data_IF_950247731177
#
_entry.id   IF_950247731177
#
_cell.length_a   1.000
_cell.length_b   1.000
_cell.length_c   1.000
_cell.angle_alpha   90.00
_cell.angle_beta   90.00
_cell.angle_gamma   90.00
#
_symmetry.space_group_name_H-M   'P 1'
#
loop_
_entity.id
_entity.type
_entity.pdbx_description
1 polymer ?
#
# COMPACT_ATOMS: atom_id res chain seq x y z
N UNK A 1 12.82 29.15 41.99
CA UNK A 1 13.59 29.28 42.69
C UNK A 1 14.57 28.40 41.96
N UNK A 2 15.66 28.47 41.45
CA UNK A 2 16.69 27.90 40.81
C UNK A 2 16.29 26.81 39.92
N UNK A 3 17.41 26.25 39.12
CA UNK A 3 18.63 26.56 38.54
C UNK A 3 18.60 25.67 37.13
N UNK A 4 19.42 26.22 35.85
CA UNK A 4 20.05 26.02 34.86
C UNK A 4 20.94 24.71 35.25
N UNK A 5 21.24 23.53 34.40
CA UNK A 5 22.63 22.87 33.95
C UNK A 5 22.83 22.63 32.62
N UNK A 6 23.66 23.01 32.34
CA UNK A 6 23.98 22.44 30.43
C UNK A 6 24.92 21.42 30.80
N UNK A 7 24.99 20.56 29.79
CA UNK A 7 26.15 19.41 29.97
C UNK A 7 26.27 19.30 28.52
N UNK A 8 27.80 20.28 27.81
CA UNK A 8 28.45 19.99 26.21
C UNK A 8 29.09 18.44 26.83
N UNK A 9 29.59 18.21 25.61
CA UNK A 9 30.56 17.59 25.12
C UNK A 9 30.46 16.09 24.73
N UNK A 10 30.69 15.22 24.07
CA UNK A 10 32.10 15.79 22.68
C UNK A 10 32.07 15.11 21.41
N UNK A 11 32.44 15.37 20.75
CA UNK A 11 32.65 14.98 19.02
C UNK A 11 34.01 14.05 19.05
N UNK A 12 33.54 12.75 18.96
CA UNK A 12 34.82 11.62 18.14
C UNK A 12 34.49 11.09 16.69
N UNK A 13 35.18 12.33 16.38
CA UNK A 13 35.99 11.49 14.65
C UNK A 13 36.90 10.94 15.26
N UNK A 14 37.58 10.19 13.95
CA UNK A 14 38.70 9.04 13.66
C UNK A 14 38.59 7.84 13.90
N UNK A 15 38.16 7.25 13.05
CA UNK A 15 38.99 7.17 11.43
C UNK A 15 40.14 5.86 11.60
N UNK A 16 40.05 4.68 11.11
CA UNK A 16 40.87 3.95 10.47
C UNK A 16 40.55 2.89 9.07
N UNK A 17 41.01 3.40 7.87
CA UNK A 17 41.22 2.21 6.97
C UNK A 17 42.99 2.17 7.20
N UNK A 18 42.57 0.88 7.06
CA UNK A 18 43.69 0.06 6.77
C UNK A 18 43.39 -1.15 5.89
N UNK A 19 43.45 -1.38 4.55
CA UNK A 19 43.65 -2.66 3.67
C UNK A 19 44.96 -3.10 4.13
N UNK A 20 45.01 -4.42 4.04
CA UNK A 20 46.28 -5.37 3.86
C UNK A 20 45.98 -7.09 4.41
N UNK A 21 45.90 -7.88 3.70
CA UNK A 21 45.74 -9.29 3.76
C UNK A 21 45.24 -10.10 3.54
N UNK A 22 45.24 -10.11 1.64
CA UNK A 22 44.63 -11.12 1.22
C UNK A 22 45.87 -12.33 0.40
N UNK A 23 46.05 -13.33 1.76
CA UNK A 23 46.54 -14.63 1.37
C UNK A 23 45.89 -15.80 2.39
N UNK A 24 45.15 -16.77 2.17
CA UNK A 24 45.51 -17.83 1.12
C UNK A 24 44.22 -18.32 0.92
N UNK A 25 43.94 -18.79 -0.39
CA UNK A 25 42.97 -20.10 -0.47
C UNK A 25 43.03 -21.24 0.32
N UNK A 26 42.13 -21.57 0.84
CA UNK A 26 41.95 -22.78 1.26
C UNK A 26 40.48 -23.74 0.16
N UNK A 27 41.16 -24.16 -0.49
CA UNK A 27 40.88 -25.70 -1.03
C UNK A 27 38.98 -25.97 -0.90
N UNK A 28 39.02 -25.86 -1.92
CA UNK A 28 37.31 -26.92 -2.12
C UNK A 28 37.42 -28.11 -1.72
N UNK A 29 36.67 -28.33 -0.54
CA UNK A 29 36.24 -29.57 -0.52
C UNK A 29 34.38 -29.88 -0.90
N UNK A 30 34.29 -30.55 -2.34
CA UNK A 30 33.31 -30.90 -2.68
C UNK A 30 31.93 -32.12 -1.69
N UNK A 31 31.58 -31.21 -1.41
CA UNK A 31 30.44 -32.17 -0.49
C UNK A 31 29.46 -30.96 0.06
N UNK A 32 28.03 -31.15 -0.44
CA UNK A 32 26.76 -30.68 0.11
C UNK A 32 26.66 -29.42 0.80
N UNK A 33 26.21 -28.50 -0.15
CA UNK A 33 25.36 -27.63 0.36
C UNK A 33 24.96 -26.37 -0.40
N UNK A 34 25.05 -26.62 -1.90
CA UNK A 34 24.59 -25.53 -2.14
C UNK A 34 23.44 -25.85 -3.62
N UNK A 35 22.42 -26.20 -2.39
CA UNK A 35 21.00 -26.61 -2.84
C UNK A 35 20.01 -25.76 -2.29
N UNK A 36 20.34 -25.32 -0.77
CA UNK A 36 19.46 -24.66 0.18
C UNK A 36 19.20 -23.21 0.09
N UNK A 37 20.30 -22.35 -0.61
CA UNK A 37 20.11 -20.85 -0.52
C UNK A 37 19.20 -20.39 -1.74
N UNK A 38 19.03 -21.01 -2.89
CA UNK A 38 18.30 -20.50 -3.85
C UNK A 38 16.92 -21.31 -3.97
N UNK A 39 16.59 -22.04 -3.25
CA UNK A 39 15.30 -21.92 -3.15
C UNK A 39 14.42 -21.09 -2.25
N UNK A 40 15.50 -20.43 -0.82
CA UNK A 40 14.62 -19.81 -0.18
C UNK A 40 14.21 -18.27 -0.62
N UNK A 41 14.85 -17.52 -1.49
CA UNK A 41 14.36 -16.44 -2.00
C UNK A 41 13.15 -16.74 -2.79
N UNK A 42 12.84 -17.40 -3.84
CA UNK A 42 12.17 -17.49 -5.19
C UNK A 42 10.65 -18.13 -4.11
N UNK A 43 10.74 -19.01 -3.24
CA UNK A 43 9.90 -19.09 -2.59
C UNK A 43 8.43 -17.95 -2.12
N UNK A 44 9.61 -16.75 -1.39
CA UNK A 44 8.84 -15.72 -0.45
C UNK A 44 8.70 -14.75 -1.52
N UNK A 45 9.14 -15.11 -3.01
CA UNK A 45 8.58 -14.13 -4.22
C UNK A 45 7.20 -14.30 -4.35
N UNK A 46 7.09 -15.81 -4.64
CA UNK A 46 6.03 -16.56 -5.24
C UNK A 46 4.77 -16.77 -4.38
N UNK A 47 4.82 -16.72 -3.16
CA UNK A 47 3.76 -16.43 -2.34
C UNK A 47 3.29 -15.59 -1.66
N UNK A 48 3.68 -14.38 -2.14
CA UNK A 48 3.35 -13.03 -1.96
C UNK A 48 2.72 -12.39 -3.18
N UNK A 49 3.00 -12.70 -4.23
CA UNK A 49 2.30 -12.46 -5.08
C UNK A 49 0.72 -12.91 -5.61
N UNK A 50 0.47 -13.65 -4.54
CA UNK A 50 -0.56 -14.49 -4.85
C UNK A 50 -2.02 -14.46 -3.64
N UNK A 51 -1.76 -14.02 -2.59
CA UNK A 51 -2.45 -14.06 -1.36
C UNK A 51 -2.34 -12.36 -0.79
N UNK A 52 -1.69 -11.61 -1.15
CA UNK A 52 -1.56 -10.33 -0.57
C UNK A 52 -2.68 -9.44 -1.84
N UNK A 53 -4.29 -9.51 -1.08
CA UNK A 53 -5.40 -8.69 -1.65
C UNK A 53 -4.92 -7.20 -0.99
N UNK A 54 -5.15 -6.07 -1.92
CA UNK A 54 -4.88 -5.10 -1.38
C UNK A 54 -6.12 -3.95 -0.84
N UNK A 55 -6.09 -4.01 0.07
CA UNK A 55 -7.38 -2.86 0.01
C UNK A 55 -7.67 -1.95 -1.10
N UNK A 56 -9.03 -1.86 -1.59
CA UNK A 56 -9.50 -1.06 -2.37
C UNK A 56 -9.65 0.62 -1.64
N UNK A 57 -8.62 1.20 -3.18
CA UNK A 57 -8.51 2.81 -3.33
C UNK A 57 -8.59 3.71 -4.06
N UNK A 58 -8.87 4.83 -4.19
CA UNK A 58 -9.49 6.15 -5.34
C UNK A 58 -8.61 7.43 -4.79
N UNK A 59 -8.09 8.07 -5.61
CA UNK A 59 -8.51 9.62 -5.43
C UNK A 59 -9.43 10.35 -6.10
N UNK A 60 -10.20 10.96 -4.72
CA UNK A 60 -11.40 12.02 -5.15
C UNK A 60 -11.52 13.13 -4.51
N UNK A 61 -12.37 13.72 -5.86
CA UNK A 61 -12.16 15.47 -5.00
C UNK A 61 -13.97 15.66 -4.48
N UNK A 62 -13.89 15.93 -3.56
CA UNK A 62 -15.51 16.34 -3.20
C UNK A 62 -15.36 18.18 -3.39
N UNK A 63 -17.02 18.27 -3.89
CA UNK A 63 -17.11 19.98 -4.15
C UNK A 63 -18.51 19.88 -2.82
N UNK A 64 -18.34 21.44 -2.65
CA UNK A 64 -19.39 22.11 -2.08
C UNK A 64 -20.72 21.55 -2.13
N UNK A 65 -20.98 21.02 -3.39
CA UNK A 65 -22.44 20.61 -3.82
C UNK A 65 -22.96 19.48 -3.70
N UNK A 66 -21.57 18.46 -2.95
CA UNK A 66 -21.88 16.95 -2.90
C UNK A 66 -21.63 16.12 -4.01
N UNK A 67 -21.01 16.82 -4.98
CA UNK A 67 -20.38 16.19 -6.18
C UNK A 67 -19.04 15.36 -6.04
N UNK A 68 -19.06 14.17 -6.03
CA UNK A 68 -17.44 13.42 -6.06
C UNK A 68 -17.31 13.42 -7.10
N UNK A 69 -15.58 14.02 -7.61
CA UNK A 69 -15.39 13.63 -8.75
C UNK A 69 -14.27 12.62 -8.54
N UNK A 70 -14.23 11.84 -9.25
CA UNK A 70 -13.26 10.44 -8.97
C UNK A 70 -11.82 10.73 -9.76
N UNK A 71 -10.88 11.21 -9.36
CA UNK A 71 -9.86 11.27 -9.88
C UNK A 71 -8.50 10.66 -10.38
N UNK A 72 -8.86 9.54 -9.51
CA UNK A 72 -8.11 8.41 -10.18
C UNK A 72 -8.71 6.82 -9.63
N UNK A 73 -8.27 5.73 -9.98
CA UNK A 73 -8.74 4.48 -9.50
C UNK A 73 -7.66 3.94 -9.89
N UNK A 74 -7.27 2.75 -7.69
CA UNK A 74 -6.29 2.20 -8.61
C UNK A 74 -5.88 0.54 -9.34
N UNK A 75 -5.21 0.22 -9.49
CA UNK A 75 -5.88 -0.88 -10.57
C UNK A 75 -6.50 -2.05 -10.09
N UNK A 76 -6.21 -2.41 -8.66
CA UNK A 76 -7.11 -3.53 -8.20
C UNK A 76 -8.44 -2.56 -7.66
N UNK A 77 -8.92 -1.67 -8.22
CA UNK A 77 -10.49 -0.90 -7.46
C UNK A 77 -11.16 -1.16 -8.23
N UNK A 78 -12.06 -1.94 -8.37
CA UNK A 78 -13.51 -1.52 -9.05
C UNK A 78 -13.98 -0.59 -9.45
N UNK A 79 -14.56 0.65 -8.45
CA UNK A 79 -14.79 1.35 -8.65
C UNK A 79 -15.41 2.37 -7.21
N UNK A 80 -15.81 3.58 -7.48
CA UNK A 80 -16.23 4.62 -6.32
C UNK A 80 -17.27 4.48 -6.28
N UNK A 81 -18.24 4.38 -4.92
CA UNK A 81 -19.56 4.90 -4.65
C UNK A 81 -20.08 5.61 -3.84
N UNK A 82 -20.96 6.72 -4.06
CA UNK A 82 -21.41 7.25 -3.01
C UNK A 82 -22.63 6.35 -2.41
N UNK A 83 -22.33 6.29 -1.26
CA UNK A 83 -23.07 5.52 0.37
C UNK A 83 -22.17 4.03 0.25
N UNK A 84 -22.63 3.17 1.25
CA UNK A 84 -22.55 2.08 1.76
C UNK A 84 -22.78 0.94 0.79
N UNK A 85 -22.15 -0.48 0.64
CA UNK A 85 -22.81 -1.37 -0.47
C UNK A 85 -24.21 -1.75 0.50
N UNK A 86 -25.24 -2.19 -0.19
CA UNK A 86 -26.83 -2.59 0.20
C UNK A 86 -26.96 -4.16 -0.03
N UNK A 87 -26.20 -4.53 -0.90
CA UNK A 87 -26.34 -5.81 -1.33
C UNK A 87 -25.56 -6.84 -0.93
N UNK A 88 -25.73 -7.94 -1.34
CA UNK A 88 -24.61 -9.28 -0.92
C UNK A 88 -23.22 -9.46 -1.83
N UNK A 89 -23.86 -8.37 -3.28
CA UNK A 89 -22.24 -8.62 -4.21
C UNK A 89 -21.91 -7.03 -4.22
N UNK A 90 -20.88 -6.27 -3.54
CA UNK A 90 -20.27 -5.39 -3.70
C UNK A 90 -20.05 -4.63 -5.20
N UNK A 91 -19.24 -6.31 -5.70
CA UNK A 91 -18.91 -5.79 -7.64
C UNK A 91 -19.74 -5.49 -7.95
N UNK A 92 -21.11 -6.61 -8.10
CA UNK A 92 -21.70 -6.40 -8.87
C UNK A 92 -22.97 -4.69 -9.10
N UNK A 93 -22.72 -4.87 -7.34
CA UNK A 93 -23.30 -3.38 -7.39
C UNK A 93 -23.03 -1.87 -7.46
N UNK A 94 -21.45 -1.99 -7.50
CA UNK A 94 -20.61 -1.37 -8.31
C UNK A 94 -20.55 -0.85 -9.71
N UNK A 95 -21.00 -1.52 -10.18
CA UNK A 95 -21.38 -2.16 -11.93
C UNK A 95 -21.84 -1.73 -11.96
N UNK A 96 -23.38 -1.54 -11.58
CA UNK A 96 -25.15 -1.58 -11.64
C UNK A 96 -25.24 -0.37 -11.51
N UNK A 97 -24.85 0.35 -9.96
CA UNK A 97 -25.19 1.29 -9.56
C UNK A 97 -25.06 2.54 -10.43
N UNK A 98 -26.29 3.31 -10.79
CA UNK A 98 -25.89 4.89 -10.93
C UNK A 98 -25.44 5.87 -9.78
N UNK A 99 -24.96 5.52 -8.63
CA UNK A 99 -24.20 6.45 -7.71
C UNK A 99 -22.94 5.58 -7.71
N UNK A 100 -22.31 4.93 -8.52
CA UNK A 100 -20.99 4.40 -8.65
C UNK A 100 -20.27 4.83 -9.89
N UNK A 101 -18.94 5.35 -10.20
CA UNK A 101 -18.27 5.34 -10.61
C UNK A 101 -17.34 4.91 -11.08
N UNK A 102 -16.54 3.55 -12.17
CA UNK A 102 -15.60 2.60 -12.35
C UNK A 102 -14.66 3.66 -13.32
N UNK A 103 -14.74 4.69 -13.90
CA UNK A 103 -13.66 5.34 -14.60
C UNK A 103 -13.26 6.58 -13.75
N UNK A 104 -11.63 6.80 -13.96
CA UNK A 104 -11.13 8.51 -13.51
C UNK A 104 -11.98 9.19 -14.59
N UNK A 105 -12.25 10.25 -14.06
CA UNK A 105 -12.82 11.97 -14.72
C UNK A 105 -14.18 11.93 -15.01
N UNK A 106 -14.73 11.12 -13.79
CA UNK A 106 -16.24 10.77 -14.09
C UNK A 106 -16.78 11.39 -12.50
N UNK A 107 -18.25 12.09 -12.52
CA UNK A 107 -18.57 12.78 -11.83
C UNK A 107 -19.73 11.86 -11.15
N UNK A 108 -20.17 11.76 -9.23
CA UNK A 108 -21.07 11.47 -8.92
C UNK A 108 -21.76 12.47 -8.31
N UNK A 109 -23.01 13.12 -9.33
CA UNK A 109 -23.77 13.96 -8.36
C UNK A 109 -24.37 13.96 -7.58
N UNK A 110 -24.77 15.11 -6.90
CA UNK A 110 -25.68 14.96 -5.23
C UNK A 110 -25.72 13.58 -4.67
N UNK A 111 -24.27 13.46 -4.08
CA UNK A 111 -24.28 12.65 -3.30
C UNK A 111 -24.43 12.92 -1.77
N UNK A 112 -25.65 12.44 -1.38
CA UNK A 112 -26.52 12.78 -0.23
C UNK A 112 -26.07 11.32 0.86
N UNK A 113 -25.25 10.60 0.68
CA UNK A 113 -25.10 9.65 1.24
C UNK A 113 -23.71 10.03 2.51
N UNK A 114 -23.59 9.80 3.79
CA UNK A 114 -22.39 10.05 4.67
C UNK A 114 -21.55 9.63 4.27
N UNK A 115 -21.14 8.75 3.64
CA UNK A 115 -19.59 7.81 2.92
C UNK A 115 -19.76 7.88 1.43
N UNK A 116 -18.49 7.75 1.07
CA UNK A 116 -18.03 7.81 0.29
C UNK A 116 -16.90 5.99 -0.14
N UNK A 117 -17.44 5.67 -0.44
CA UNK A 117 -16.39 4.07 -0.31
C UNK A 117 -16.22 3.29 -1.77
N UNK A 118 -15.01 2.65 -1.67
CA UNK A 118 -14.04 2.71 -3.04
C UNK A 118 -14.48 0.56 -2.69
N UNK A 119 -14.50 -0.17 -3.77
CA UNK A 119 -14.45 -1.52 -3.51
C UNK A 119 -13.69 -2.76 -4.76
N UNK A 120 -13.18 -3.30 -4.12
CA UNK A 120 -12.09 -4.61 -5.26
C UNK A 120 -12.38 -5.15 -6.07
N UNK A 121 -11.56 -5.82 -6.66
CA UNK A 121 -12.32 -7.29 -7.36
C UNK A 121 -12.62 -8.30 -6.62
N UNK A 122 -11.72 -8.38 -5.21
CA UNK A 122 -12.40 -9.50 -4.28
C UNK A 122 -13.81 -9.14 -3.64
N UNK A 123 -14.34 -7.65 -3.71
CA UNK A 123 -15.61 -7.40 -2.86
C UNK A 123 -15.01 -6.75 -1.48
N UNK A 124 -13.90 -6.72 -1.51
CA UNK A 124 -13.25 -5.79 -0.19
C UNK A 124 -14.23 -4.20 -0.35
N UNK A 125 -14.19 -3.83 1.02
CA UNK A 125 -14.50 -2.39 0.63
C UNK A 125 -13.58 -1.41 1.71
N UNK A 126 -13.71 -0.36 1.24
CA UNK A 126 -12.65 0.56 2.15
C UNK A 126 -13.18 2.16 2.01
N UNK A 127 -13.65 3.08 3.08
CA UNK A 127 -14.56 4.22 2.87
C UNK A 127 -13.00 4.95 3.09
N UNK A 128 -13.63 5.92 1.64
CA UNK A 128 -12.34 6.88 1.36
C UNK A 128 -12.46 8.25 1.85
N UNK A 129 -14.11 8.53 2.21
CA UNK A 129 -14.30 9.81 2.98
C UNK A 129 -16.03 9.83 3.76
N UNK A 130 -15.69 11.21 4.63
CA UNK A 130 -17.01 10.90 5.44
C UNK A 130 -17.49 12.10 5.24
N UNK A 131 -18.87 12.44 4.40
CA UNK A 131 -19.18 13.79 4.36
C UNK A 131 -20.14 14.88 5.31
#
# INVERSE_FOLDING_TARGET
MQRREAVRGAIALLGTVAAAGCADVEEVSDGTTDRASEEAEKTVNETMENELVRPPNAEIELRDDRTIIVLSIDPDTVGVKCGLIEGDDPVAEIKQSERARTTPGTEIEDCEAEFVIAVNEAGDVEILEEL
#
